data_IF_558299157775
#
_entry.id   IF_558299157775
#
_cell.length_a   1.000
_cell.length_b   1.000
_cell.length_c   1.000
_cell.angle_alpha   90.00
_cell.angle_beta   90.00
_cell.angle_gamma   90.00
#
_symmetry.space_group_name_H-M   'P 1'
#
loop_
_entity.id
_entity.type
_entity.pdbx_description
1 polymer ?
#
# COMPACT_ATOMS: atom_id res chain seq x y z
N UNK A 1 -6.69 14.90 -2.97
CA UNK A 1 -4.81 14.65 -3.24
C UNK A 1 -4.18 15.27 -4.78
N UNK A 2 -3.24 16.28 -4.60
CA UNK A 2 -2.57 16.80 -5.87
C UNK A 2 -2.25 15.84 -6.80
N UNK A 3 -1.87 16.53 -8.25
CA UNK A 3 -1.34 15.40 -9.10
C UNK A 3 -0.12 15.00 -9.08
N UNK A 4 0.71 15.80 -8.24
CA UNK A 4 1.81 15.53 -8.30
C UNK A 4 2.17 14.52 -7.11
N UNK A 5 1.42 14.02 -5.92
CA UNK A 5 1.13 13.22 -4.66
C UNK A 5 0.69 12.07 -5.57
N UNK A 6 -0.40 11.98 -6.79
CA UNK A 6 -0.93 10.75 -7.15
C UNK A 6 0.36 9.96 -7.52
N UNK A 7 1.19 10.86 -8.56
CA UNK A 7 2.16 10.94 -9.61
C UNK A 7 3.13 9.96 -8.59
N UNK A 8 3.28 10.76 -7.83
CA UNK A 8 4.41 9.99 -6.83
C UNK A 8 3.88 7.83 -6.02
N UNK A 9 2.77 8.47 -5.84
CA UNK A 9 2.20 7.21 -5.87
C UNK A 9 2.77 5.77 -6.42
N UNK A 10 1.57 6.29 -7.66
CA UNK A 10 2.18 5.51 -8.70
C UNK A 10 3.46 4.87 -8.90
N UNK A 11 4.41 6.01 -9.29
CA UNK A 11 5.99 5.66 -9.21
C UNK A 11 6.27 4.48 -8.96
N UNK A 12 6.16 4.70 -6.81
CA UNK A 12 6.24 4.07 -6.16
C UNK A 12 6.02 2.64 -6.14
N UNK A 13 4.57 2.56 -6.93
CA UNK A 13 3.88 1.06 -6.90
C UNK A 13 4.67 0.39 -7.85
N UNK A 14 4.92 1.13 -8.97
CA UNK A 14 5.28 0.43 -10.17
C UNK A 14 7.19 0.30 -10.39
N UNK A 15 7.70 0.70 -9.30
CA UNK A 15 8.75 0.89 -9.66
C UNK A 15 9.45 -0.29 -8.13
N UNK A 16 8.91 0.29 -7.19
CA UNK A 16 9.15 -0.61 -6.26
C UNK A 16 8.53 -1.73 -5.74
N UNK A 17 6.60 -1.70 -5.43
CA UNK A 17 6.37 -2.61 -5.21
C UNK A 17 6.33 -4.36 -6.24
N UNK A 18 5.32 -3.03 -7.54
CA UNK A 18 5.42 -4.64 -8.62
C UNK A 18 6.93 -5.60 -9.12
N UNK A 19 8.14 -4.93 -9.13
CA UNK A 19 9.29 -5.65 -9.51
C UNK A 19 9.33 -6.57 -8.27
N UNK A 20 8.93 -6.36 -6.73
CA UNK A 20 9.51 -7.19 -6.14
C UNK A 20 8.74 -8.61 -5.95
N UNK A 21 9.59 -9.86 -5.83
CA UNK A 21 9.10 -11.13 -5.40
C UNK A 21 8.22 -11.15 -4.62
N UNK A 22 8.57 -10.55 -2.82
CA UNK A 22 7.73 -10.36 -2.50
C UNK A 22 7.11 -9.09 -2.16
N UNK A 23 6.34 -8.36 -2.45
CA UNK A 23 5.89 -7.14 -2.60
C UNK A 23 5.57 -7.15 -0.65
N UNK A 24 5.62 -8.01 0.31
CA UNK A 24 5.56 -7.59 1.68
C UNK A 24 6.90 -7.16 2.09
N UNK A 25 8.21 -7.36 1.43
CA UNK A 25 9.12 -6.80 2.11
C UNK A 25 9.78 -5.39 2.23
N UNK A 26 8.60 -4.75 1.58
CA UNK A 26 9.18 -3.24 1.58
C UNK A 26 7.77 -2.39 2.81
N UNK A 27 7.01 -3.30 3.31
CA UNK A 27 5.75 -2.83 3.87
C UNK A 27 5.48 -3.24 4.92
N UNK A 28 4.59 -3.66 5.92
CA UNK A 28 4.02 -3.60 7.17
C UNK A 28 2.35 -3.77 7.13
N UNK A 29 2.42 -5.38 8.12
CA UNK A 29 1.05 -6.09 8.13
C UNK A 29 0.07 -5.08 8.93
N UNK A 30 -0.89 -4.72 8.75
CA UNK A 30 -1.36 -4.00 9.44
C UNK A 30 -2.31 -4.41 11.20
N UNK A 31 -1.60 -4.10 11.96
CA UNK A 31 -2.28 -4.81 13.44
C UNK A 31 -3.56 -4.50 13.81
N UNK A 32 -4.28 -5.79 14.02
CA UNK A 32 -5.98 -6.04 14.39
C UNK A 32 -6.56 -7.25 13.94
N UNK A 33 -7.02 -7.90 14.85
CA UNK A 33 -7.70 -9.23 14.56
C UNK A 33 -8.62 -9.53 13.15
N UNK A 34 -9.04 -8.43 12.74
CA UNK A 34 -9.38 -8.18 11.11
C UNK A 34 -8.71 -7.75 9.98
N UNK A 35 -7.23 -7.33 10.22
CA UNK A 35 -6.83 -6.36 9.49
C UNK A 35 -5.59 -7.65 9.20
N UNK A 36 -4.95 -8.50 10.05
CA UNK A 36 -3.44 -8.79 9.24
C UNK A 36 -3.34 -9.04 8.10
N UNK A 37 -4.60 -9.63 7.17
CA UNK A 37 -4.64 -9.98 5.69
C UNK A 37 -3.87 -8.79 5.05
N UNK A 38 -3.96 -6.99 5.64
CA UNK A 38 -3.82 -5.99 4.53
C UNK A 38 -2.28 -5.88 4.96
N UNK A 39 -1.77 -5.12 3.86
CA UNK A 39 -0.30 -4.79 3.54
C UNK A 39 -0.31 -3.05 3.79
N UNK A 40 0.25 -2.61 4.16
CA UNK A 40 0.70 -0.76 4.36
C UNK A 40 2.04 -0.78 4.06
N UNK A 41 1.99 0.38 3.09
CA UNK A 41 2.92 0.96 2.63
C UNK A 41 2.95 2.60 2.62
N UNK A 42 4.23 3.18 3.00
CA UNK A 42 4.48 4.39 3.10
C UNK A 42 5.02 5.25 2.10
N UNK A 43 4.19 6.48 1.67
CA UNK A 43 4.69 7.13 0.43
C UNK A 43 4.75 8.88 0.95
N UNK A 44 5.92 9.26 1.51
CA UNK A 44 6.32 10.47 1.88
C UNK A 44 4.63 10.24 3.05
N UNK A 45 3.73 11.56 2.65
CA UNK A 45 2.79 11.71 3.97
C UNK A 45 1.58 10.75 3.85
N UNK A 46 1.46 10.22 2.89
CA UNK A 46 0.54 9.21 2.19
C UNK A 46 0.45 7.24 2.67
N UNK A 47 -0.56 6.70 3.38
CA UNK A 47 0.17 5.12 3.59
C UNK A 47 -0.78 4.63 2.15
N UNK A 48 -0.55 3.72 1.87
CA UNK A 48 -1.28 2.60 0.64
C UNK A 48 -1.53 1.66 1.82
N UNK A 49 -2.58 0.87 1.49
CA UNK A 49 -3.36 -0.06 2.26
C UNK A 49 -3.81 -1.00 1.05
N UNK A 50 -3.41 -2.13 0.78
CA UNK A 50 -3.44 -3.36 -0.43
C UNK A 50 -3.48 -4.73 0.12
N UNK A 51 -4.38 -5.20 -0.33
CA UNK A 51 -4.60 -7.00 -0.28
C UNK A 51 -3.48 -7.58 -1.14
N UNK A 52 -2.58 -8.13 -0.61
CA UNK A 52 -1.89 -9.48 -1.35
C UNK A 52 -2.37 -10.17 -1.56
N UNK A 53 -2.89 -10.80 -2.70
CA UNK A 53 -3.27 -11.79 -3.16
C UNK A 53 -2.20 -12.48 -3.87
N UNK A 54 -1.75 -13.56 -2.87
CA UNK A 54 -0.80 -14.76 -3.20
C UNK A 54 -1.19 -15.47 -4.54
N UNK A 55 -2.38 -16.27 -4.52
CA UNK A 55 -2.43 -17.34 -4.88
C UNK A 55 -2.96 -16.08 -6.87
N UNK A 56 -3.29 -15.20 -7.00
CA UNK A 56 -3.46 -14.47 -7.91
C UNK A 56 -2.45 -13.61 -8.62
N UNK A 57 -1.13 -13.81 -8.01
CA UNK A 57 -0.18 -13.30 -7.78
C UNK A 57 -0.32 -11.16 -8.09
N UNK A 58 -1.23 -10.46 -6.86
CA UNK A 58 -2.09 -9.67 -7.35
C UNK A 58 -1.61 -8.70 -5.77
N UNK A 59 -1.42 -7.52 -6.27
CA UNK A 59 -1.88 -6.25 -5.33
C UNK A 59 -2.31 -5.42 -5.42
N UNK A 60 -3.76 -5.65 -4.16
CA UNK A 60 -5.01 -4.63 -5.03
C UNK A 60 -4.84 -3.64 -3.84
N UNK A 61 -4.58 -2.17 -4.58
CA UNK A 61 -4.53 -0.97 -3.67
C UNK A 61 -5.87 -0.78 -3.21
N UNK A 62 -6.76 -0.74 -1.95
CA UNK A 62 -8.09 -0.66 -0.80
C UNK A 62 -8.21 0.72 -0.70
N UNK A 63 -7.12 1.34 -0.11
CA UNK A 63 -7.79 2.59 0.49
C UNK A 63 -5.96 3.33 -0.06
N UNK A 64 -6.07 4.24 -0.28
CA UNK A 64 -5.53 5.73 0.40
C UNK A 64 -5.34 6.62 1.12
N UNK A 65 -4.89 7.25 2.04
CA UNK A 65 -5.37 8.39 2.57
C UNK A 65 -4.10 9.11 3.43
N UNK A 66 -3.95 10.01 3.76
CA UNK A 66 -2.86 10.75 4.46
C UNK A 66 -3.36 10.54 6.21
N UNK A 67 -2.26 10.70 7.02
CA UNK A 67 -1.82 9.96 8.54
C UNK A 67 -2.89 10.61 8.98
N UNK A 68 -4.06 11.34 8.59
CA UNK A 68 -5.42 12.21 9.37
C UNK A 68 -6.60 10.78 8.63
N UNK A 69 -6.48 10.63 7.56
CA UNK A 69 -7.41 10.19 6.94
C UNK A 69 -7.71 8.50 6.99
N UNK A 70 -6.65 7.55 7.07
CA UNK A 70 -6.56 6.43 7.37
C UNK A 70 -6.92 6.05 8.73
N UNK A 71 -7.36 6.82 9.85
CA UNK A 71 -7.54 6.16 11.13
C UNK A 71 -9.06 6.58 11.25
N UNK A 72 -10.11 7.03 10.59
CA UNK A 72 -10.91 7.59 10.38
C UNK A 72 -11.99 6.88 9.73
#
# INVERSE_FOLDING_TARGET
MCQQHARRILTFLHERVAPLDDPRSIGQALKGSRLGIYWKYRVGDYRIISSIEDDALRTLVVRIGNRHDLYR
#
